data_IF_680282107794
#
_entry.id   IF_680282107794
#
_cell.length_a   1.000
_cell.length_b   1.000
_cell.length_c   1.000
_cell.angle_alpha   90.00
_cell.angle_beta   90.00
_cell.angle_gamma   90.00
#
_symmetry.space_group_name_H-M   'P 1'
#
loop_
_entity.id
_entity.type
_entity.pdbx_description
1 polymer ?
#
# COMPACT_ATOMS: atom_id res chain seq x y z
N UNK A 1 -28.83 -16.80 19.12
CA UNK A 1 -29.13 -16.68 17.96
C UNK A 1 -28.48 -15.68 17.51
N UNK A 2 -27.30 -15.47 16.83
CA UNK A 2 -26.68 -14.61 16.14
C UNK A 2 -27.24 -13.64 15.37
N UNK A 3 -27.82 -12.70 15.08
CA UNK A 3 -28.35 -11.84 15.01
C UNK A 3 -27.58 -11.31 13.13
N UNK A 4 -27.89 -11.92 12.47
CA UNK A 4 -26.74 -11.74 11.28
C UNK A 4 -26.70 -10.62 10.85
N UNK A 5 -24.93 -10.24 10.84
CA UNK A 5 -24.80 -7.96 10.91
C UNK A 5 -24.95 -7.81 9.85
N UNK A 6 -26.22 -7.21 9.31
CA UNK A 6 -26.88 -6.87 7.79
C UNK A 6 -25.41 -5.91 7.02
N UNK A 7 -24.44 -5.89 7.84
CA UNK A 7 -23.50 -4.73 7.64
C UNK A 7 -22.55 -5.35 6.48
N UNK A 8 -22.36 -6.69 6.87
CA UNK A 8 -21.20 -7.46 6.33
C UNK A 8 -21.94 -7.93 4.58
N UNK A 9 -22.75 -7.96 4.20
CA UNK A 9 -23.63 -8.21 3.03
C UNK A 9 -23.84 -6.99 2.57
N UNK A 10 -24.10 -6.08 2.91
CA UNK A 10 -24.01 -4.40 2.82
C UNK A 10 -22.66 -4.40 1.72
N UNK A 11 -21.75 -4.15 2.67
CA UNK A 11 -20.58 -4.06 2.47
C UNK A 11 -19.62 -4.96 1.30
N UNK A 12 -20.15 -6.18 1.29
CA UNK A 12 -19.76 -6.91 0.41
C UNK A 12 -20.34 -6.96 -1.35
N UNK A 13 -21.94 -6.30 -1.06
CA UNK A 13 -22.32 -6.12 -2.21
C UNK A 13 -22.11 -4.68 -2.35
N UNK A 14 -21.51 -3.63 -1.52
CA UNK A 14 -20.87 -1.92 -1.88
C UNK A 14 -19.56 -2.37 -3.14
N UNK A 15 -18.71 -3.14 -2.08
CA UNK A 15 -17.42 -3.92 -3.19
C UNK A 15 -17.28 -4.19 -3.87
N UNK A 16 -18.51 -5.31 -4.43
CA UNK A 16 -18.54 -6.34 -5.57
C UNK A 16 -19.22 -5.26 -6.78
N UNK A 17 -19.96 -3.58 -6.37
CA UNK A 17 -20.39 -2.83 -7.00
C UNK A 17 -19.13 -2.35 -7.71
N UNK A 18 -18.03 -2.04 -6.91
CA UNK A 18 -16.86 -1.30 -7.13
C UNK A 18 -15.88 -2.44 -8.22
N UNK A 19 -15.79 -3.31 -8.17
CA UNK A 19 -15.49 -4.61 -9.04
C UNK A 19 -16.03 -4.16 -10.54
N UNK A 20 -17.38 -3.74 -10.86
CA UNK A 20 -17.81 -4.17 -11.79
C UNK A 20 -17.05 -3.15 -13.21
N UNK A 21 -16.46 -2.51 -12.41
CA UNK A 21 -16.14 -1.00 -13.46
C UNK A 21 -14.50 -0.81 -13.50
N UNK A 22 -13.38 -1.91 -13.12
CA UNK A 22 -12.38 -1.90 -13.28
C UNK A 22 -11.91 -2.37 -14.54
N UNK A 23 -10.80 -1.78 -14.41
CA UNK A 23 -9.65 -2.70 -15.78
C UNK A 23 -9.37 -4.37 -15.97
N UNK A 24 -10.46 -4.41 -17.30
CA UNK A 24 -10.65 -6.17 -17.50
C UNK A 24 -9.46 -6.58 -18.51
N UNK A 25 -9.38 -7.74 -18.49
CA UNK A 25 -8.28 -8.40 -19.29
C UNK A 25 -8.56 -7.72 -21.07
N UNK A 26 -9.69 -7.79 -20.94
CA UNK A 26 -9.49 -7.32 -23.04
C UNK A 26 -8.72 -5.47 -22.75
N UNK A 27 -9.09 -4.86 -21.79
CA UNK A 27 -9.06 -3.39 -21.22
C UNK A 27 -6.93 -4.04 -21.61
N UNK A 28 -6.41 -4.08 -20.76
CA UNK A 28 -5.41 -5.15 -21.03
C UNK A 28 -4.33 -5.48 -22.05
N UNK A 29 -5.29 -6.63 -23.06
CA UNK A 29 -4.81 -6.51 -24.16
C UNK A 29 -4.70 -5.71 -25.00
N UNK A 30 -5.75 -4.40 -25.18
CA UNK A 30 -5.91 -3.46 -25.62
C UNK A 30 -4.86 -2.48 -25.40
N UNK A 31 -4.35 -2.13 -24.19
CA UNK A 31 -3.22 -1.02 -23.74
C UNK A 31 -1.97 -1.74 -24.20
N UNK A 32 -1.84 -2.83 -24.18
CA UNK A 32 -0.58 -3.53 -24.38
C UNK A 32 0.24 -3.13 -26.07
N UNK A 33 -0.94 -2.72 -27.15
CA UNK A 33 -0.77 -1.94 -28.60
C UNK A 33 -1.05 -0.70 -28.23
N UNK A 34 -1.31 0.02 -27.19
CA UNK A 34 -1.20 1.70 -27.14
C UNK A 34 0.10 1.92 -27.28
N UNK A 35 0.26 3.07 -28.40
CA UNK A 35 1.53 3.34 -28.83
C UNK A 35 2.12 4.76 -27.37
N UNK A 36 1.21 5.47 -26.80
CA UNK A 36 1.57 6.40 -25.69
C UNK A 36 0.20 6.44 -24.53
N UNK A 37 0.66 7.08 -23.67
CA UNK A 37 -0.47 6.81 -22.40
C UNK A 37 -1.93 7.49 -22.36
N UNK A 38 -2.23 8.27 -23.51
CA UNK A 38 -3.00 9.04 -24.06
C UNK A 38 -3.66 7.82 -24.66
N UNK A 39 -3.71 6.76 -25.33
CA UNK A 39 -4.10 6.21 -26.25
C UNK A 39 -4.61 4.95 -24.82
N UNK A 40 -3.69 4.70 -23.77
CA UNK A 40 -4.34 3.55 -22.60
C UNK A 40 -5.14 4.55 -22.40
N UNK A 41 -5.14 5.78 -21.68
CA UNK A 41 -6.36 6.26 -21.07
C UNK A 41 -7.85 6.54 -21.86
N UNK A 42 -7.57 6.03 -23.01
CA UNK A 42 -8.63 5.93 -23.84
C UNK A 42 -8.99 4.63 -24.16
N UNK A 43 -8.18 3.43 -23.85
CA UNK A 43 -9.21 2.55 -23.60
C UNK A 43 -9.79 1.86 -22.31
N UNK A 44 -9.42 3.09 -21.16
CA UNK A 44 -9.89 2.47 -20.02
C UNK A 44 -10.21 3.73 -19.85
N UNK A 45 -11.02 4.77 -20.67
CA UNK A 45 -12.02 5.98 -20.41
C UNK A 45 -13.43 5.46 -19.68
N UNK A 46 -13.75 4.19 -19.80
CA UNK A 46 -15.41 4.21 -19.64
C UNK A 46 -14.89 3.61 -17.73
N UNK A 47 -13.91 2.69 -17.61
CA UNK A 47 -13.98 2.16 -16.07
C UNK A 47 -13.32 3.17 -14.96
N UNK A 48 -13.62 3.34 -13.85
CA UNK A 48 -13.74 3.99 -12.33
C UNK A 48 -12.29 4.93 -12.38
N UNK A 49 -11.06 3.93 -12.95
CA UNK A 49 -9.75 4.61 -13.21
C UNK A 49 -9.59 5.59 -14.07
N UNK A 50 -9.99 4.72 -15.26
CA UNK A 50 -10.48 6.36 -16.68
C UNK A 50 -11.17 7.24 -16.37
N UNK A 51 -12.69 7.10 -15.45
CA UNK A 51 -12.95 8.31 -15.09
C UNK A 51 -12.62 9.52 -14.07
N UNK A 52 -11.73 8.34 -13.20
CA UNK A 52 -10.36 9.48 -12.81
C UNK A 52 -9.61 10.11 -12.93
N UNK A 53 -9.16 9.63 -14.16
CA UNK A 53 -8.18 10.77 -14.76
C UNK A 53 -8.88 11.68 -16.15
N UNK A 54 -9.93 11.80 -16.06
CA UNK A 54 -10.84 12.87 -17.57
C UNK A 54 -10.40 14.12 -16.88
N UNK A 55 -10.03 14.72 -15.89
CA UNK A 55 -9.38 15.77 -15.49
C UNK A 55 -8.77 15.81 -14.89
N UNK A 56 -7.68 14.99 -15.47
CA UNK A 56 -6.27 15.27 -14.75
C UNK A 56 -5.22 14.83 -15.74
N UNK A 57 -4.22 16.11 -15.63
CA UNK A 57 -3.28 16.13 -17.08
C UNK A 57 -2.08 14.79 -16.33
N UNK A 58 -2.12 13.74 -17.55
CA UNK A 58 -1.07 13.09 -17.12
C UNK A 58 0.28 12.73 -18.30
N UNK A 59 1.28 13.31 -17.87
CA UNK A 59 2.20 13.50 -19.51
C UNK A 59 3.13 12.55 -19.38
N UNK A 60 3.61 12.07 -17.88
CA UNK A 60 4.52 11.16 -17.82
C UNK A 60 3.96 10.01 -17.13
N UNK A 61 5.12 9.14 -17.00
CA UNK A 61 4.42 7.81 -16.22
C UNK A 61 4.46 7.95 -14.83
N UNK A 62 5.72 8.64 -13.91
CA UNK A 62 5.38 8.92 -12.67
C UNK A 62 4.66 9.98 -12.44
N UNK A 63 3.79 11.31 -13.00
CA UNK A 63 2.94 11.41 -12.86
C UNK A 63 1.10 10.49 -13.09
N UNK A 64 1.20 9.39 -14.12
CA UNK A 64 0.15 8.44 -13.51
C UNK A 64 0.50 7.49 -12.45
N UNK A 65 1.37 7.18 -11.91
CA UNK A 65 1.78 6.30 -10.48
C UNK A 65 1.12 6.96 -9.36
N UNK A 66 1.76 8.26 -9.14
CA UNK A 66 1.22 9.24 -8.13
C UNK A 66 -0.18 9.19 -8.23
N UNK A 67 -0.84 9.37 -9.40
CA UNK A 67 -2.19 9.80 -9.29
C UNK A 67 -2.96 8.30 -9.14
N UNK A 68 -2.16 7.21 -9.45
CA UNK A 68 -2.72 6.00 -9.04
C UNK A 68 -3.03 5.46 -7.54
N UNK A 69 -1.85 6.12 -7.00
CA UNK A 69 -1.87 6.19 -5.40
C UNK A 69 -2.71 7.43 -4.83
N UNK A 70 -3.19 7.97 -5.50
CA UNK A 70 -3.97 8.92 -5.16
C UNK A 70 -5.65 9.08 -4.87
N UNK A 71 -5.36 8.35 -6.07
CA UNK A 71 -6.77 7.36 -6.25
C UNK A 71 -7.04 6.32 -5.06
N UNK A 72 -5.71 5.03 -5.32
CA UNK A 72 -6.37 4.12 -3.87
C UNK A 72 -6.54 4.89 -2.68
N UNK A 73 -5.59 5.90 -2.26
CA UNK A 73 -6.13 6.45 -1.04
C UNK A 73 -7.38 7.11 -1.27
N UNK A 74 -7.93 7.82 -2.12
CA UNK A 74 -9.37 8.08 -2.08
C UNK A 74 -10.43 6.91 -1.92
N UNK A 75 -10.14 6.28 -3.00
CA UNK A 75 -10.85 4.52 -2.39
C UNK A 75 -10.91 4.07 -0.89
N UNK A 76 -9.88 4.36 -0.19
CA UNK A 76 -9.39 3.69 1.11
C UNK A 76 -10.41 4.84 1.72
N UNK A 77 -10.42 6.29 1.63
CA UNK A 77 -11.08 6.74 2.50
C UNK A 77 -12.47 6.86 2.43
N UNK A 78 -12.82 6.24 1.67
CA UNK A 78 -14.31 5.96 0.92
C UNK A 78 -15.05 5.19 1.75
N UNK A 79 -14.06 3.94 2.00
CA UNK A 79 -14.40 3.01 2.56
C UNK A 79 -14.17 3.20 4.18
N UNK A 80 -13.60 3.90 4.78
CA UNK A 80 -13.00 4.30 5.89
C UNK A 80 -14.58 5.47 6.50
N UNK A 81 -14.70 6.74 5.76
CA UNK A 81 -16.09 7.14 6.30
C UNK A 81 -17.14 6.43 6.23
N UNK A 82 -17.48 5.66 5.71
CA UNK A 82 -18.57 4.93 5.20
C UNK A 82 -19.50 3.79 6.63
N UNK A 83 -20.09 4.79 7.32
CA UNK A 83 -20.62 4.45 8.74
C UNK A 83 -20.76 2.96 9.14
N UNK A 84 -21.85 2.39 8.39
CA UNK A 84 -21.97 0.52 8.23
C UNK A 84 -20.86 -0.13 7.87
N UNK A 85 -19.19 0.51 7.74
CA UNK A 85 -18.49 -0.93 7.50
C UNK A 85 -18.12 -1.40 9.28
N UNK A 86 -18.36 -2.62 9.23
CA UNK A 86 -17.43 -3.44 10.35
C UNK A 86 -16.30 -3.09 11.22
N UNK A 87 -16.61 -2.85 12.04
CA UNK A 87 -14.59 -2.86 12.64
C UNK A 87 -13.65 -3.79 12.00
N UNK A 88 -13.97 -4.51 12.04
CA UNK A 88 -13.63 -5.87 11.66
C UNK A 88 -12.71 -5.49 10.04
N UNK A 89 -13.89 -5.18 9.55
CA UNK A 89 -13.29 -5.00 7.60
C UNK A 89 -12.36 -3.86 7.75
N UNK A 90 -12.22 -2.46 8.86
CA UNK A 90 -11.49 -1.48 8.82
C UNK A 90 -10.19 -2.40 9.18
N UNK A 91 -10.13 -3.13 10.27
CA UNK A 91 -8.66 -3.39 10.65
C UNK A 91 -8.19 -4.26 9.62
N UNK A 92 -9.00 -4.86 9.00
CA UNK A 92 -8.07 -5.78 8.30
C UNK A 92 -7.80 -4.86 6.54
N UNK A 93 -8.27 -3.85 6.70
CA UNK A 93 -7.91 -2.84 5.27
C UNK A 93 -6.32 -2.27 5.83
N UNK A 94 -6.98 -1.78 6.96
CA UNK A 94 -5.64 -1.48 8.17
C UNK A 94 -4.23 -1.73 8.00
N UNK A 95 -4.48 -3.55 8.15
CA UNK A 95 -3.68 -4.27 8.28
C UNK A 95 -3.02 -4.91 6.87
N UNK A 96 -3.90 -5.11 5.72
CA UNK A 96 -3.23 -4.77 4.63
C UNK A 96 -2.41 -3.66 3.96
N UNK A 97 -3.17 -2.59 4.18
CA UNK A 97 -2.21 -0.89 3.88
C UNK A 97 -0.80 -1.08 4.27
N UNK A 98 -0.73 -1.98 6.03
CA UNK A 98 0.93 -2.01 6.17
C UNK A 98 1.95 -2.49 4.91
N UNK A 99 1.60 -3.33 4.42
CA UNK A 99 2.72 -3.69 3.54
C UNK A 99 3.48 -3.11 2.74
N UNK A 100 2.74 -1.53 2.39
CA UNK A 100 2.82 -0.88 1.70
C UNK A 100 4.08 0.05 2.20
N UNK A 101 3.86 0.33 4.06
CA UNK A 101 5.17 1.00 4.95
C UNK A 101 5.93 0.12 4.91
N UNK A 102 6.06 -1.26 4.73
CA UNK A 102 7.00 -2.49 5.06
C UNK A 102 7.71 -2.23 3.69
N UNK A 103 7.25 -2.01 2.29
CA UNK A 103 7.68 -1.79 1.26
C UNK A 103 8.49 -0.72 1.25
N UNK A 104 8.01 0.72 1.65
CA UNK A 104 8.59 1.74 2.23
C UNK A 104 10.09 1.84 3.12
N UNK A 105 10.04 0.56 4.07
CA UNK A 105 11.25 0.46 4.78
C UNK A 105 12.36 -0.10 3.72
N UNK A 106 11.88 -1.21 3.05
CA UNK A 106 13.12 -1.74 2.67
C UNK A 106 13.30 -1.13 1.17
N UNK A 107 12.38 -0.09 1.24
CA UNK A 107 13.84 0.82 -0.17
C UNK A 107 14.17 1.95 0.44
N UNK A 108 13.65 2.11 1.61
CA UNK A 108 15.00 2.79 2.90
C UNK A 108 16.20 1.89 2.67
N UNK A 109 16.36 0.94 3.34
CA UNK A 109 17.36 0.05 3.62
C UNK A 109 17.97 -0.41 2.10
N UNK A 110 17.49 -0.35 1.06
CA UNK A 110 17.89 -0.31 -0.03
C UNK A 110 18.82 1.18 -0.30
N UNK A 111 18.08 2.07 -0.08
CA UNK A 111 18.71 3.37 -0.48
C UNK A 111 20.14 3.64 0.17
N UNK A 112 19.99 3.02 1.56
CA UNK A 112 20.86 3.14 2.74
C UNK A 112 22.06 2.05 2.13
N UNK A 113 22.09 0.98 1.71
CA UNK A 113 22.48 0.16 1.26
C UNK A 113 23.37 0.07 -0.08
N UNK A 114 23.41 1.17 -1.20
CA UNK A 114 23.45 0.88 -2.33
C UNK A 114 23.59 2.78 -2.73
N UNK A 115 23.15 3.61 -2.19
CA UNK A 115 22.95 4.94 -2.08
C UNK A 115 22.18 5.77 -3.54
N UNK A 116 21.59 4.34 -3.87
CA UNK A 116 20.41 4.77 -5.05
C UNK A 116 19.14 5.60 -4.12
N UNK A 117 18.45 6.30 -4.40
CA UNK A 117 17.43 6.73 -3.68
C UNK A 117 16.23 5.96 -4.67
N UNK A 118 15.57 5.17 -4.08
CA UNK A 118 14.24 4.17 -3.97
C UNK A 118 12.71 5.17 -3.84
N UNK A 119 12.06 5.23 -5.17
CA UNK A 119 10.70 5.32 -4.60
C UNK A 119 10.10 5.40 -3.56
N UNK A 120 8.91 5.86 -3.19
CA UNK A 120 8.50 5.60 -1.38
C UNK A 120 6.91 5.60 -1.97
N UNK A 121 5.94 4.72 -1.67
CA UNK A 121 4.64 4.54 -1.85
C UNK A 121 3.95 5.71 -0.99
N UNK A 122 3.08 6.81 -1.34
CA UNK A 122 2.44 7.49 -0.48
C UNK A 122 1.20 7.05 0.18
N UNK A 123 1.10 6.22 0.88
CA UNK A 123 0.24 5.53 1.55
C UNK A 123 0.96 5.26 2.79
N UNK A 124 -0.53 4.63 3.73
CA UNK A 124 0.39 3.71 5.34
C UNK A 124 0.55 4.62 6.11
N UNK A 125 1.13 4.14 7.46
CA UNK A 125 1.06 5.35 8.57
C UNK A 125 2.38 6.38 8.55
N UNK A 126 3.24 5.89 7.75
CA UNK A 126 4.92 6.77 7.73
C UNK A 126 4.14 7.83 6.67
N UNK A 127 3.55 7.47 5.58
CA UNK A 127 2.96 8.60 4.76
C UNK A 127 2.08 9.30 5.99
N UNK A 128 1.06 8.98 6.07
CA UNK A 128 0.12 9.39 7.14
C UNK A 128 0.58 10.65 8.27
N UNK A 129 1.60 10.24 8.33
CA UNK A 129 2.81 11.15 9.45
C UNK A 129 3.24 12.24 8.71
N UNK A 130 3.36 12.01 7.60
CA UNK A 130 4.10 13.21 7.05
C UNK A 130 5.71 12.96 6.81
N UNK A 131 6.27 11.50 6.93
CA UNK A 131 7.58 11.37 7.60
C UNK A 131 8.06 10.54 6.25
N UNK A 132 7.52 10.41 5.01
CA UNK A 132 8.10 9.74 3.48
C UNK A 132 9.38 9.98 3.49
N UNK A 133 9.55 11.38 3.57
CA UNK A 133 11.26 12.11 3.02
C UNK A 133 12.01 12.20 3.51
N UNK A 134 11.85 11.83 4.87
CA UNK A 134 12.45 11.67 6.16
C UNK A 134 13.24 10.25 5.89
N UNK A 135 12.13 9.56 5.89
CA UNK A 135 11.97 7.77 5.42
C UNK A 135 13.46 6.96 4.16
N UNK A 136 13.22 8.64 3.20
CA UNK A 136 13.77 8.11 2.09
C UNK A 136 15.45 8.80 1.85
N UNK A 137 15.54 9.65 2.64
CA UNK A 137 16.69 10.10 3.25
C UNK A 137 17.53 9.71 4.60
N UNK A 138 16.95 8.65 4.58
CA UNK A 138 17.89 8.03 6.39
C UNK A 138 19.03 7.60 5.44
N UNK A 139 19.98 7.70 6.30
CA UNK A 139 21.54 7.50 6.12
C UNK A 139 21.71 6.43 6.69
N UNK A 140 21.30 6.02 7.60
CA UNK A 140 21.61 4.29 8.54
C UNK A 140 20.59 4.07 8.70
N UNK A 141 21.12 3.03 9.45
CA UNK A 141 19.59 2.08 10.09
C UNK A 141 18.92 2.42 11.27
N UNK A 142 19.81 2.98 11.89
CA UNK A 142 19.51 4.28 13.36
C UNK A 142 18.65 4.54 12.89
N UNK A 143 18.71 5.34 11.92
CA UNK A 143 17.67 6.64 11.42
C UNK A 143 16.05 6.10 10.98
N UNK A 144 16.49 4.87 10.65
CA UNK A 144 15.32 4.13 9.97
C UNK A 144 14.48 3.24 11.24
N UNK A 145 15.14 2.92 12.46
CA UNK A 145 14.91 2.33 13.74
C UNK A 145 14.07 3.86 14.11
N UNK A 146 14.53 5.36 14.27
CA UNK A 146 13.87 6.23 15.07
C UNK A 146 12.92 6.62 14.63
N UNK A 147 12.42 7.12 13.01
CA UNK A 147 11.45 6.95 12.30
C UNK A 147 10.27 6.03 12.54
N UNK A 148 10.15 4.58 12.17
CA UNK A 148 9.78 3.44 12.81
C UNK A 148 9.03 3.67 14.37
N UNK A 149 10.06 3.75 15.24
CA UNK A 149 9.11 3.78 16.43
C UNK A 149 8.69 5.66 16.78
N UNK A 150 8.94 6.65 16.07
CA UNK A 150 7.93 7.62 15.64
C UNK A 150 6.30 7.65 14.83
N UNK A 151 6.38 6.42 14.46
CA UNK A 151 5.44 5.87 13.44
C UNK A 151 4.58 4.98 14.23
N UNK A 152 4.91 4.36 15.22
CA UNK A 152 4.39 3.26 16.42
C UNK A 152 4.50 2.11 15.54
N UNK A 153 5.30 2.08 14.90
CA UNK A 153 5.91 0.88 14.09
C UNK A 153 7.05 0.13 14.51
N UNK A 154 7.13 -0.20 15.98
CA UNK A 154 8.27 -0.74 16.36
C UNK A 154 8.41 -2.41 16.42
N UNK A 155 7.10 -3.24 15.95
CA UNK A 155 6.96 -4.79 15.59
C UNK A 155 7.81 -4.87 15.01
N UNK A 156 8.70 -3.76 13.81
CA UNK A 156 9.32 -4.21 12.83
C UNK A 156 10.62 -3.10 12.81
N UNK A 157 11.17 -2.90 14.23
CA UNK A 157 12.45 -2.37 14.28
C UNK A 157 12.83 -3.56 14.32
N UNK A 158 12.82 -4.75 15.57
CA UNK A 158 13.28 -6.31 15.77
C UNK A 158 13.88 -6.76 14.35
N UNK A 159 13.60 -6.54 13.35
CA UNK A 159 13.97 -6.77 11.70
C UNK A 159 15.16 -6.07 11.57
N UNK A 160 15.78 -4.81 12.03
CA UNK A 160 16.39 -3.76 11.57
C UNK A 160 17.38 -4.55 12.20
N UNK A 161 17.48 -4.33 13.78
CA UNK A 161 18.59 -4.64 15.14
C UNK A 161 19.66 -5.77 14.13
N UNK A 162 19.60 -6.97 13.74
CA UNK A 162 20.34 -7.40 12.92
C UNK A 162 21.24 -6.98 11.46
N UNK A 163 20.87 -5.80 11.36
CA UNK A 163 21.07 -5.34 10.15
C UNK A 163 22.33 -4.35 10.34
N UNK A 164 23.08 -4.97 10.76
CA UNK A 164 24.45 -4.35 11.60
C UNK A 164 25.73 -4.41 10.29
N UNK A 165 26.18 -3.73 9.44
CA UNK A 165 27.15 -2.61 8.93
C UNK A 165 28.25 -4.04 9.15
N UNK A 166 28.36 -4.48 7.66
CA UNK A 166 29.61 -5.28 7.35
C UNK A 166 29.39 -5.84 5.83
N UNK A 167 28.18 -4.50 5.05
CA UNK A 167 28.52 -4.35 3.18
C UNK A 167 28.34 -5.39 2.58
N UNK A 168 28.07 -6.95 3.07
CA UNK A 168 27.09 -8.01 2.42
C UNK A 168 25.64 -7.99 1.78
N UNK A 169 25.31 -7.40 1.00
CA UNK A 169 23.54 -8.10 0.51
C UNK A 169 22.56 -9.31 1.28
N UNK A 170 23.86 -10.37 2.16
CA UNK A 170 22.75 -11.37 2.63
C UNK A 170 22.36 -10.68 4.13
N UNK A 171 23.12 -10.07 4.82
CA UNK A 171 22.46 -9.03 5.71
C UNK A 171 21.42 -8.17 5.83
N UNK A 172 21.27 -7.51 4.27
CA UNK A 172 20.08 -7.06 4.04
C UNK A 172 18.63 -7.83 3.53
N UNK A 173 19.11 -8.40 2.71
CA UNK A 173 18.08 -9.83 2.41
C UNK A 173 16.80 -10.35 3.35
N UNK A 174 18.30 -10.87 4.64
CA UNK A 174 17.81 -11.08 6.05
C UNK A 174 16.46 -10.38 6.49
N UNK A 175 16.74 -8.76 6.64
CA UNK A 175 15.97 -7.94 7.41
C UNK A 175 14.50 -7.83 6.09
N UNK A 176 15.07 -7.80 5.18
CA UNK A 176 13.71 -7.92 4.10
C UNK A 176 12.87 -9.20 4.54
N UNK A 177 13.32 -10.23 4.55
CA UNK A 177 12.60 -11.75 4.69
C UNK A 177 11.95 -11.39 6.21
N UNK A 178 12.22 -10.87 7.35
CA UNK A 178 12.00 -10.83 8.51
C UNK A 178 10.64 -9.50 8.38
N UNK A 179 11.09 -8.27 7.87
CA UNK A 179 10.03 -7.56 7.89
C UNK A 179 8.59 -8.04 7.07
N UNK A 180 9.28 -9.06 5.99
CA UNK A 180 7.95 -9.77 5.16
C UNK A 180 7.21 -10.52 6.67
N UNK A 181 8.21 -11.81 7.60
CA UNK A 181 7.68 -12.28 8.00
C UNK A 181 6.47 -11.52 9.29
N UNK A 182 7.04 -10.63 9.78
CA UNK A 182 6.39 -9.64 11.14
C UNK A 182 4.84 -9.18 10.09
N UNK A 183 4.96 -8.52 8.67
CA UNK A 183 3.73 -8.49 8.54
C UNK A 183 3.08 -9.46 8.40
N UNK A 184 3.05 -10.88 7.61
CA UNK A 184 2.53 -11.82 7.58
C UNK A 184 2.08 -12.24 8.66
N UNK A 185 2.80 -12.68 9.91
CA UNK A 185 2.36 -12.58 11.16
C UNK A 185 1.39 -11.70 11.71
N UNK A 186 1.57 -10.13 11.71
CA UNK A 186 0.48 -9.35 12.34
C UNK A 186 -0.69 -9.62 11.57
N UNK A 187 -0.63 -9.95 9.62
CA UNK A 187 -1.96 -10.20 9.04
C UNK A 187 -2.66 -11.13 9.70
N UNK A 188 -2.16 -12.35 10.12
CA UNK A 188 -2.55 -13.66 9.95
C UNK A 188 -2.95 -13.82 11.61
N UNK A 189 -2.57 -12.67 12.44
CA UNK A 189 -2.69 -12.82 14.06
C UNK A 189 -4.31 -11.90 14.05
N UNK A 190 -4.12 -10.75 13.13
CA UNK A 190 -5.29 -9.82 12.62
C UNK A 190 -6.77 -10.96 12.26
N UNK A 191 -6.41 -11.80 11.34
CA UNK A 191 -7.51 -12.71 10.88
C UNK A 191 -7.89 -13.81 12.03
N UNK A 192 -7.37 -14.03 13.07
CA UNK A 192 -7.86 -15.01 14.11
C UNK A 192 -8.69 -14.61 14.98
N UNK A 193 -8.89 -13.59 15.47
CA UNK A 193 -9.96 -12.76 15.93
C UNK A 193 -11.31 -12.51 15.25
N UNK A 194 -11.30 -12.53 14.26
CA UNK A 194 -12.79 -12.19 12.94
C UNK A 194 -13.39 -13.56 13.45
N UNK A 195 -14.68 -13.48 14.38
CA UNK A 195 -15.66 -14.80 13.85
C UNK A 195 -15.79 -14.31 12.47
N UNK A 196 -16.30 -15.89 11.82
CA UNK A 196 -16.99 -15.75 10.39
C UNK A 196 -18.36 -15.56 10.93
N UNK A 197 -18.68 -13.85 9.65
CA UNK A 197 -20.06 -13.46 10.51
C UNK A 197 -21.19 -14.25 9.47
#
# INVERSE_FOLDING_TARGET
>A
MNLFDTRYPFMTAYLKGEEARLVTSDHISKMSKASDIQDILAIIRETDIGSYFKERPVETFDDLDEHLWGYFSDCLGRVEWFKPVPADMLRIMAAYVLKYDVLNIKSALQTVSTGRQAYMIPIGIVHSHGLLDELSSAENVDDIVELLTKCQLVNYTSALEECKIDGEGDSRLLAEAKLDEEYYRGLLNMTKDITDG
#
